data_IF_813056681433
#
_entry.id   IF_813056681433
#
_cell.length_a   1.000
_cell.length_b   1.000
_cell.length_c   1.000
_cell.angle_alpha   90.00
_cell.angle_beta   90.00
_cell.angle_gamma   90.00
#
_symmetry.space_group_name_H-M   'P 1'
#
loop_
_entity.id
_entity.type
_entity.pdbx_description
1 polymer ?
#
# COMPACT_ATOMS: atom_id res chain seq x y z
N UNK A 1 -1.18 27.99 0.35
CA UNK A 1 -1.11 27.16 -0.91
C UNK A 1 -2.63 26.17 -1.01
N UNK A 2 -3.57 27.01 -1.40
CA UNK A 2 -5.06 26.14 -2.20
C UNK A 2 -4.71 24.63 -2.03
N UNK A 3 -5.39 23.63 -1.17
CA UNK A 3 -5.24 22.46 -1.06
C UNK A 3 -5.65 21.88 -2.19
N UNK A 4 -4.77 20.61 -3.01
CA UNK A 4 -5.14 20.16 -4.45
C UNK A 4 -6.75 19.62 -4.02
N UNK A 5 -7.70 19.76 -4.52
CA UNK A 5 -8.72 18.62 -4.86
C UNK A 5 -8.42 17.72 -5.31
N UNK A 6 -8.17 16.23 -4.62
CA UNK A 6 -7.92 15.21 -5.37
C UNK A 6 -9.12 14.65 -5.78
N UNK A 7 -9.34 13.25 -6.47
CA UNK A 7 -10.88 12.40 -6.89
C UNK A 7 -10.45 10.94 -7.00
N UNK A 8 -10.91 10.73 -6.77
CA UNK A 8 -10.71 8.64 -7.39
C UNK A 8 -12.27 8.39 -7.81
N UNK A 9 -11.76 7.27 -8.52
CA UNK A 9 -13.21 6.91 -9.40
C UNK A 9 -13.34 5.53 -8.46
N UNK A 10 -14.68 4.80 -8.55
CA UNK A 10 -14.86 3.91 -7.26
C UNK A 10 -16.38 3.28 -8.77
N UNK A 11 -15.94 1.94 -8.60
CA UNK A 11 -17.16 0.88 -9.21
C UNK A 11 -18.57 1.01 -7.72
N UNK A 12 -19.51 1.03 -8.53
CA UNK A 12 -20.71 1.01 -7.36
C UNK A 12 -21.15 -0.71 -8.01
N UNK A 13 -21.19 -1.51 -8.22
CA UNK A 13 -21.08 -2.73 -9.04
C UNK A 13 -21.37 -3.43 -7.05
N UNK A 14 -22.08 -4.17 -7.43
CA UNK A 14 -22.51 -5.08 -6.44
C UNK A 14 -21.23 -6.23 -6.16
N UNK A 15 -21.06 -6.68 -4.94
CA UNK A 15 -19.57 -7.41 -5.09
C UNK A 15 -19.44 -8.40 -6.09
N UNK A 16 -20.39 -9.19 -6.17
CA UNK A 16 -20.95 -10.57 -6.91
C UNK A 16 -20.64 -10.00 -8.02
N UNK A 17 -21.26 -9.19 -9.27
CA UNK A 17 -20.81 -8.49 -10.15
C UNK A 17 -19.41 -8.13 -10.75
N UNK A 18 -19.00 -7.10 -9.72
CA UNK A 18 -17.63 -6.57 -9.77
C UNK A 18 -16.39 -7.99 -9.77
N UNK A 19 -16.86 -9.09 -9.02
CA UNK A 19 -15.85 -9.81 -9.38
C UNK A 19 -15.98 -10.61 -10.31
N UNK A 20 -17.35 -11.05 -10.93
CA UNK A 20 -17.42 -11.66 -12.33
C UNK A 20 -16.98 -11.40 -13.03
N UNK A 21 -17.26 -9.78 -13.25
CA UNK A 21 -17.59 -9.06 -15.04
C UNK A 21 -16.10 -7.91 -14.69
N UNK A 22 -15.57 -7.67 -13.65
CA UNK A 22 -14.49 -6.54 -13.81
C UNK A 22 -13.02 -6.64 -12.72
N UNK A 23 -13.19 -7.64 -11.93
CA UNK A 23 -11.91 -8.35 -11.09
C UNK A 23 -11.17 -9.37 -12.27
N UNK A 24 -10.47 -8.48 -12.08
CA UNK A 24 -8.79 -9.76 -13.36
C UNK A 24 -8.28 -9.98 -11.95
N UNK A 25 -8.50 -11.79 -11.94
CA UNK A 25 -7.77 -12.10 -11.51
C UNK A 25 -6.06 -12.61 -11.94
N UNK A 26 -5.84 -12.14 -12.68
CA UNK A 26 -3.93 -11.89 -13.50
C UNK A 26 -3.59 -10.65 -12.20
N UNK A 27 -4.42 -9.53 -11.91
CA UNK A 27 -3.66 -8.83 -11.13
C UNK A 27 -3.47 -8.84 -10.05
N UNK A 28 -4.27 -9.97 -9.21
CA UNK A 28 -4.31 -10.55 -7.46
C UNK A 28 -2.92 -9.97 -6.95
N UNK A 29 -1.74 -10.25 -7.93
CA UNK A 29 -0.77 -10.10 -7.04
C UNK A 29 -0.14 -8.46 -6.89
N UNK A 30 -1.00 -7.75 -8.17
CA UNK A 30 -0.99 -6.27 -6.95
C UNK A 30 -1.79 -5.43 -6.14
N UNK A 31 -2.67 -6.04 -6.17
CA UNK A 31 -4.13 -5.82 -5.33
C UNK A 31 -3.36 -6.20 -3.41
N UNK A 32 -2.67 -7.44 -4.01
CA UNK A 32 -1.65 -8.30 -2.61
C UNK A 32 -0.12 -6.79 -2.05
N UNK A 33 0.14 -6.70 -3.23
CA UNK A 33 1.55 -5.61 -3.22
C UNK A 33 0.58 -4.23 -2.30
N UNK A 34 -0.45 -4.01 -3.11
CA UNK A 34 -1.19 -3.07 -2.50
C UNK A 34 -1.64 -3.32 -0.87
N UNK A 35 -2.35 -3.97 -0.83
CA UNK A 35 -2.28 -4.00 0.64
C UNK A 35 -1.19 -4.42 1.70
N UNK A 36 -0.08 -5.17 1.34
CA UNK A 36 0.61 -4.97 1.99
C UNK A 36 1.97 -3.81 1.96
N UNK A 37 1.94 -2.60 1.10
CA UNK A 37 2.22 -1.53 1.63
C UNK A 37 1.68 -0.40 2.18
N UNK A 38 0.58 -0.50 1.51
CA UNK A 38 -0.24 0.21 2.67
C UNK A 38 -0.57 0.04 4.37
N UNK A 39 -0.24 -1.40 4.78
CA UNK A 39 -0.64 -1.78 5.99
C UNK A 39 0.94 -0.81 6.45
N UNK A 40 2.17 -1.18 5.46
CA UNK A 40 3.27 -0.92 6.22
C UNK A 40 3.05 0.32 6.51
N UNK A 41 3.15 1.23 5.39
CA UNK A 41 3.18 2.72 5.68
C UNK A 41 1.66 3.13 7.11
N UNK A 42 0.83 2.26 7.07
CA UNK A 42 -0.18 2.77 8.07
C UNK A 42 0.10 2.23 9.59
N UNK A 43 1.01 1.10 9.89
CA UNK A 43 1.98 0.45 11.15
C UNK A 43 2.98 1.82 11.39
N UNK A 44 3.36 2.47 10.17
CA UNK A 44 4.52 3.87 10.11
C UNK A 44 3.54 4.80 11.05
N UNK A 45 2.34 5.12 11.15
CA UNK A 45 1.42 6.18 11.67
C UNK A 45 0.99 7.09 10.58
N UNK A 46 0.87 6.12 8.85
CA UNK A 46 0.69 6.92 8.00
C UNK A 46 1.14 7.71 7.25
N UNK A 47 2.64 7.62 7.58
CA UNK A 47 3.74 8.40 6.77
C UNK A 47 4.80 7.44 6.87
N UNK A 48 5.62 7.54 5.75
CA UNK A 48 7.05 6.91 5.94
C UNK A 48 7.99 7.36 5.05
N UNK A 49 9.50 7.55 5.51
CA UNK A 49 10.44 8.14 4.18
C UNK A 49 10.59 6.75 3.25
N UNK A 50 11.15 7.04 2.08
CA UNK A 50 11.14 6.15 1.01
C UNK A 50 11.93 5.14 1.97
N UNK A 51 13.48 5.18 2.17
CA UNK A 51 14.49 4.19 2.36
C UNK A 51 13.41 3.36 3.26
N UNK A 52 12.96 3.58 4.28
CA UNK A 52 12.29 2.71 5.59
C UNK A 52 11.60 1.65 5.07
N UNK A 53 10.89 2.29 3.64
CA UNK A 53 9.76 1.84 3.01
C UNK A 53 10.22 0.40 2.58
N UNK A 54 11.63 0.90 1.70
CA UNK A 54 12.26 -0.11 1.30
C UNK A 54 13.04 -1.12 1.83
N UNK A 55 13.86 -0.59 3.17
CA UNK A 55 13.64 -1.66 4.42
C UNK A 55 12.88 -2.50 4.85
N UNK A 56 11.67 -2.04 4.76
CA UNK A 56 10.96 -3.01 5.26
C UNK A 56 10.14 -4.38 4.15
N UNK A 57 10.44 -3.95 3.00
CA UNK A 57 9.91 -4.44 1.55
C UNK A 57 11.17 -5.75 1.48
N UNK A 58 12.73 -4.93 1.64
CA UNK A 58 13.70 -6.41 1.60
C UNK A 58 13.54 -7.73 2.64
N UNK A 59 12.67 -7.08 3.95
CA UNK A 59 12.61 -7.91 4.86
C UNK A 59 11.47 -9.23 4.43
N UNK A 60 10.57 -8.59 3.34
CA UNK A 60 9.81 -9.53 2.53
C UNK A 60 10.32 -9.88 1.33
N UNK A 61 11.32 -9.92 1.09
CA UNK A 61 12.52 -10.22 -0.21
C UNK A 61 12.00 -9.67 -1.48
N UNK A 62 11.70 -8.35 -1.04
CA UNK A 62 10.98 -7.16 -1.86
C UNK A 62 12.13 -5.87 -2.36
N UNK A 63 12.82 -6.46 -3.29
CA UNK A 63 13.87 -5.08 -3.52
C UNK A 63 13.74 -3.94 -4.43
N UNK A 64 14.01 -3.34 -4.26
CA UNK A 64 14.10 -1.61 -5.23
C UNK A 64 14.90 -1.81 -6.73
N UNK A 65 15.63 -2.93 -6.30
CA UNK A 65 16.84 -3.07 -7.57
C UNK A 65 16.23 -4.29 -8.46
N UNK A 66 15.23 -5.02 -8.13
CA UNK A 66 14.30 -6.29 -8.77
C UNK A 66 13.68 -5.38 -10.00
N UNK A 67 14.38 -5.72 -10.92
CA UNK A 67 13.54 -4.98 -12.56
C UNK A 67 12.92 -6.26 -12.87
N UNK A 68 13.06 -7.48 -12.23
CA UNK A 68 12.09 -8.11 -12.61
C UNK A 68 11.61 -9.58 -12.05
N UNK A 69 10.91 -8.98 -11.21
CA UNK A 69 10.38 -9.94 -10.12
C UNK A 69 9.54 -10.73 -10.73
N UNK A 70 9.48 -11.75 -10.42
CA UNK A 70 8.70 -13.34 -11.38
C UNK A 70 7.16 -13.49 -11.51
N UNK A 71 6.66 -12.28 -10.18
CA UNK A 71 5.38 -12.09 -9.98
C UNK A 71 5.13 -10.74 -10.07
N UNK A 72 6.11 -9.53 -9.75
CA UNK A 72 5.87 -7.78 -9.69
C UNK A 72 6.16 -7.49 -10.91
N UNK A 73 6.94 -7.82 -11.44
CA UNK A 73 7.63 -7.48 -12.27
C UNK A 73 8.87 -6.34 -12.14
N UNK A 74 9.25 -4.72 -12.55
CA UNK A 74 9.78 -4.06 -11.62
C UNK A 74 9.20 -3.53 -10.60
N UNK A 75 9.42 -3.78 -9.69
CA UNK A 75 8.84 -3.38 -8.03
C UNK A 75 9.15 -1.55 -7.92
N UNK A 76 9.40 -0.75 -8.68
CA UNK A 76 9.37 0.34 -8.58
C UNK A 76 8.35 0.96 -9.33
N UNK A 77 8.12 0.62 -10.44
CA UNK A 77 7.07 0.77 -11.29
C UNK A 77 5.94 0.47 -10.75
N UNK A 78 5.73 -0.80 -10.39
CA UNK A 78 4.60 -1.34 -9.12
C UNK A 78 4.60 -0.04 -8.48
N UNK A 79 5.16 -0.11 -7.61
CA UNK A 79 5.10 1.25 -6.05
C UNK A 79 4.76 2.65 -6.97
N UNK A 80 5.11 2.90 -7.70
CA UNK A 80 4.31 4.15 -8.73
C UNK A 80 3.10 4.01 -8.60
N UNK A 81 2.82 3.05 -9.79
CA UNK A 81 1.21 2.41 -10.01
C UNK A 81 0.59 2.55 -8.68
N UNK A 82 0.76 1.89 -7.44
CA UNK A 82 0.02 2.65 -6.21
C UNK A 82 -0.03 4.03 -6.10
N UNK A 83 1.08 4.66 -5.83
CA UNK A 83 1.00 6.18 -6.34
C UNK A 83 -0.07 6.53 -7.51
N UNK A 84 0.04 6.44 -8.12
CA UNK A 84 -1.13 6.68 -9.42
C UNK A 84 -2.59 6.65 -8.87
N UNK A 85 -2.61 5.46 -8.01
CA UNK A 85 -3.50 4.92 -8.11
C UNK A 85 -4.46 6.08 -6.63
N UNK A 86 -3.96 6.73 -6.22
CA UNK A 86 -3.87 7.19 -5.16
C UNK A 86 -4.24 6.23 -3.79
N UNK A 87 -3.58 5.50 -3.85
CA UNK A 87 -3.22 4.63 -2.46
C UNK A 87 -2.05 5.16 -1.90
N UNK A 88 -0.96 6.20 -2.11
CA UNK A 88 -0.27 6.44 -1.46
C UNK A 88 -0.27 8.13 -2.28
N UNK A 89 0.27 9.20 -1.32
CA UNK A 89 0.71 10.20 -2.40
C UNK A 89 1.98 10.17 -1.94
N UNK A 90 3.24 10.38 -3.21
CA UNK A 90 4.59 10.37 -3.10
C UNK A 90 4.47 12.27 -2.46
N UNK A 91 5.61 12.23 -2.01
CA UNK A 91 6.29 13.91 -1.15
C UNK A 91 7.66 13.63 -1.73
N UNK A 92 8.07 14.74 -2.16
CA UNK A 92 9.65 15.07 -2.22
C UNK A 92 9.51 16.30 -1.22
N UNK A 93 10.26 16.20 -0.30
CA UNK A 93 10.84 17.10 0.93
C UNK A 93 11.97 17.77 0.38
N UNK A 94 12.62 19.32 -0.11
CA UNK A 94 13.79 19.56 0.08
C UNK A 94 14.55 20.42 1.15
N UNK A 95 14.87 19.58 1.67
CA UNK A 95 15.46 20.33 2.97
C UNK A 95 17.35 20.53 2.87
N UNK A 96 17.87 21.83 4.08
CA UNK A 96 19.26 21.93 4.30
C UNK A 96 19.74 20.27 4.23
N UNK A 97 19.56 19.60 4.56
CA UNK A 97 20.20 17.95 4.43
C UNK A 97 20.29 17.56 3.14
N UNK A 98 19.31 17.79 2.24
CA UNK A 98 18.92 16.72 1.05
C UNK A 98 17.44 16.87 1.14
N UNK A 99 17.75 16.07 -0.53
CA UNK A 99 15.65 15.77 -0.70
C UNK A 99 15.53 14.40 -0.35
N UNK A 100 14.53 14.55 0.73
CA UNK A 100 13.79 13.16 1.28
C UNK A 100 12.54 12.93 0.10
N UNK A 101 12.06 11.64 0.52
CA UNK A 101 11.41 11.28 -0.37
C UNK A 101 10.10 9.97 0.92
N UNK A 102 9.13 10.81 0.77
CA UNK A 102 8.11 10.21 1.60
C UNK A 102 6.85 9.44 1.22
N UNK A 103 6.21 8.40 1.51
CA UNK A 103 5.06 8.10 1.19
C UNK A 103 3.69 7.94 1.92
N UNK A 104 2.73 8.65 2.03
CA UNK A 104 1.53 9.13 2.78
C UNK A 104 0.37 8.42 2.18
N UNK A 105 -0.45 7.70 3.30
CA UNK A 105 -1.86 7.31 3.07
C UNK A 105 -2.63 8.39 1.91
N UNK A 106 -2.72 8.01 0.98
CA UNK A 106 -3.69 8.71 -0.20
C UNK A 106 -5.34 8.16 0.06
N UNK A 107 -6.33 8.98 -0.42
CA UNK A 107 -7.44 9.10 -0.40
C UNK A 107 -7.83 7.59 -0.83
N UNK A 108 -7.44 7.00 -1.63
CA UNK A 108 -8.34 5.51 -2.04
C UNK A 108 -8.17 4.68 -0.86
N UNK A 109 -6.82 5.03 -0.52
CA UNK A 109 -6.15 3.76 0.93
C UNK A 109 -7.28 4.45 2.39
N UNK A 110 -7.92 5.73 2.46
CA UNK A 110 -8.51 6.05 3.86
C UNK A 110 -9.94 6.35 3.50
N UNK A 111 -10.76 5.74 2.32
CA UNK A 111 -12.09 5.74 1.87
C UNK A 111 -12.40 4.55 2.72
N UNK A 112 -13.54 4.90 3.22
CA UNK A 112 -14.31 4.04 4.61
C UNK A 112 -14.26 2.74 4.62
N UNK A 113 -15.13 1.91 3.85
CA UNK A 113 -14.84 0.49 3.54
C UNK A 113 -13.74 -0.34 3.10
N UNK A 114 -12.32 0.75 2.69
CA UNK A 114 -10.88 -0.22 2.57
C UNK A 114 -10.26 -0.24 3.45
N UNK A 115 -10.44 0.88 4.55
CA UNK A 115 -9.71 1.69 5.75
C UNK A 115 -10.03 0.76 6.82
N UNK A 116 -11.49 0.34 6.90
CA UNK A 116 -11.96 -0.10 8.25
C UNK A 116 -11.78 -2.03 7.62
N UNK A 117 -11.95 -2.19 6.59
CA UNK A 117 -11.36 -3.39 6.41
C UNK A 117 -10.10 -3.84 6.25
N UNK A 118 -8.62 -2.47 6.61
CA UNK A 118 -7.30 -2.89 6.43
C UNK A 118 -7.26 -3.15 8.01
N UNK A 119 -7.75 -2.25 7.84
CA UNK A 119 -7.87 -2.26 10.23
C UNK A 119 -8.04 -3.42 10.86
N UNK A 120 -9.22 -3.88 10.74
CA UNK A 120 -9.65 -5.63 10.83
C UNK A 120 -8.80 -6.23 10.41
N UNK A 121 -8.17 -6.61 8.91
CA UNK A 121 -7.28 -7.59 8.71
C UNK A 121 -5.88 -7.10 9.22
N UNK A 122 -5.48 -5.88 9.35
CA UNK A 122 -4.21 -6.14 10.21
C UNK A 122 -4.58 -6.29 11.93
N UNK A 123 -5.41 -6.04 12.47
CA UNK A 123 -5.73 -6.67 14.00
C UNK A 123 -6.15 -7.75 13.83
N UNK A 124 -6.27 -8.88 12.79
CA UNK A 124 -6.53 -10.26 13.05
C UNK A 124 -4.95 -10.70 12.69
N UNK A 125 -4.11 -10.46 12.06
CA UNK A 125 -2.77 -11.04 12.16
C UNK A 125 -1.82 -10.47 13.10
N UNK A 126 -1.84 -9.21 13.75
CA UNK A 126 -1.59 -8.97 14.91
C UNK A 126 -1.72 -9.68 15.97
N UNK A 127 -3.27 -9.77 16.26
CA UNK A 127 -3.53 -10.52 17.06
C UNK A 127 -3.51 -12.35 17.25
N UNK A 128 -3.09 -12.65 15.97
CA UNK A 128 -3.31 -13.96 15.48
C UNK A 128 -1.49 -14.50 16.19
N UNK A 129 -0.92 -13.71 15.87
CA UNK A 129 1.11 -13.90 16.66
C UNK A 129 0.75 -13.47 17.82
N UNK A 130 0.12 -12.49 18.44
CA UNK A 130 0.15 -12.75 20.25
C UNK A 130 -0.21 -13.43 20.96
N UNK A 131 -1.26 -14.46 20.03
CA UNK A 131 -1.79 -15.44 20.85
C UNK A 131 -0.88 -16.59 20.72
N UNK A 132 -0.25 -16.98 19.55
CA UNK A 132 0.81 -17.92 19.57
C UNK A 132 1.76 -17.90 20.31
N UNK A 133 2.28 -16.81 20.31
CA UNK A 133 3.57 -16.66 21.79
C UNK A 133 2.88 -16.85 23.37
N UNK A 134 1.77 -16.96 23.09
CA UNK A 134 1.12 -17.22 24.65
C UNK A 134 0.81 -18.70 24.77
N UNK A 135 1.06 -19.58 24.18
CA UNK A 135 0.59 -21.26 23.79
C UNK A 135 2.16 -21.47 23.96
N UNK A 136 3.04 -21.36 24.61
CA UNK A 136 4.37 -22.33 24.81
C UNK A 136 4.72 -22.36 26.29
#
# INVERSE_FOLDING_TARGET
TADAKSYILRSQLPADVYKAFVEDENKSHVTALTFVVTSIVRLAGGKINEENLWHQLRRLGLSETDESHPVHGNLKLALEAIVQQRYLHKEKVNGPEGNATFYELAERSLDGPINVGMKEHISKIVNKDITSVNAD
#
